data_IF_661799934170
#
_entry.id   IF_661799934170
#
_cell.length_a   1.000
_cell.length_b   1.000
_cell.length_c   1.000
_cell.angle_alpha   90.00
_cell.angle_beta   90.00
_cell.angle_gamma   90.00
#
_symmetry.space_group_name_H-M   'P 1'
#
loop_
_entity.id
_entity.type
_entity.pdbx_description
1 polymer ?
#
# COMPACT_ATOMS: atom_id res chain seq x y z
N UNK A 1 60.89 -33.95 32.30
CA UNK A 1 60.36 -32.25 32.78
C UNK A 1 59.42 -31.32 32.59
N UNK A 2 58.30 -31.93 31.78
CA UNK A 2 57.60 -31.33 31.43
C UNK A 2 56.16 -31.81 31.51
N UNK A 3 55.99 -33.04 32.31
CA UNK A 3 54.58 -33.79 32.68
C UNK A 3 54.46 -33.41 33.67
N UNK A 4 55.41 -33.06 34.48
CA UNK A 4 54.68 -32.25 36.15
C UNK A 4 54.09 -30.93 36.11
N UNK A 5 54.79 -30.14 35.20
CA UNK A 5 54.45 -28.79 34.99
C UNK A 5 52.63 -29.11 34.52
N UNK A 6 52.03 -29.68 33.64
CA UNK A 6 50.89 -30.21 32.76
C UNK A 6 50.17 -30.57 34.36
N UNK A 7 50.36 -31.46 34.94
CA UNK A 7 49.65 -32.23 35.79
C UNK A 7 49.31 -30.84 37.00
N UNK A 8 49.82 -30.34 37.32
CA UNK A 8 50.28 -28.88 38.47
C UNK A 8 48.81 -27.78 37.69
N UNK A 9 49.22 -27.53 36.37
CA UNK A 9 48.16 -26.51 35.43
C UNK A 9 46.82 -27.00 35.40
N UNK A 10 46.49 -28.69 35.11
CA UNK A 10 45.39 -29.51 35.60
C UNK A 10 45.03 -29.42 36.63
N UNK A 11 45.63 -29.44 37.95
CA UNK A 11 45.10 -29.23 38.93
C UNK A 11 44.40 -28.33 39.22
N UNK A 12 45.23 -27.33 39.30
CA UNK A 12 44.87 -25.70 39.62
C UNK A 12 43.50 -25.56 38.71
N UNK A 13 42.98 -25.77 37.51
CA UNK A 13 41.95 -25.50 36.36
C UNK A 13 41.41 -26.15 37.25
N UNK A 14 41.33 -27.38 37.72
CA UNK A 14 40.16 -28.05 37.92
C UNK A 14 40.03 -27.80 39.47
N UNK A 15 40.84 -27.32 40.40
CA UNK A 15 40.40 -26.31 41.56
C UNK A 15 39.52 -25.19 41.34
N UNK A 16 40.28 -24.14 40.66
CA UNK A 16 39.54 -23.19 40.18
C UNK A 16 37.77 -23.76 39.79
N UNK A 17 37.80 -24.63 38.66
CA UNK A 17 36.46 -24.75 38.17
C UNK A 17 35.67 -25.43 39.36
N UNK A 18 35.94 -25.89 40.35
CA UNK A 18 35.29 -26.90 41.51
C UNK A 18 34.68 -25.61 41.91
N UNK A 19 35.29 -24.69 42.40
CA UNK A 19 35.24 -23.40 43.51
C UNK A 19 34.35 -22.43 42.61
N UNK A 20 34.29 -21.89 41.12
CA UNK A 20 33.28 -21.50 40.52
C UNK A 20 31.77 -22.39 40.60
N UNK A 21 31.25 -23.28 40.24
CA UNK A 21 30.87 -24.23 40.53
C UNK A 21 30.30 -24.52 41.80
N UNK A 22 31.19 -24.65 42.66
CA UNK A 22 30.01 -24.29 44.03
C UNK A 22 29.73 -23.40 44.66
N UNK A 23 30.12 -22.30 44.33
CA UNK A 23 29.39 -20.51 44.34
C UNK A 23 28.25 -20.43 43.49
N UNK A 24 28.32 -20.73 41.81
CA UNK A 24 27.49 -20.57 41.29
C UNK A 24 26.59 -21.84 40.01
N UNK A 25 27.02 -22.75 40.50
CA UNK A 25 26.54 -24.31 39.99
C UNK A 25 25.04 -24.08 40.20
N UNK A 26 24.62 -23.55 41.70
CA UNK A 26 23.02 -23.40 41.91
C UNK A 26 21.99 -22.62 40.98
N UNK A 27 23.20 -21.02 40.44
CA UNK A 27 22.46 -20.75 39.54
C UNK A 27 22.35 -20.75 38.37
N UNK A 28 23.39 -21.38 37.96
CA UNK A 28 23.49 -21.84 36.66
C UNK A 28 22.74 -22.83 36.48
N UNK A 29 22.54 -23.89 37.23
CA UNK A 29 21.41 -24.63 37.38
C UNK A 29 19.35 -24.48 37.25
N UNK A 30 20.01 -23.42 38.11
CA UNK A 30 18.08 -22.57 38.19
C UNK A 30 18.45 -21.50 37.34
N UNK A 31 19.13 -20.87 36.71
CA UNK A 31 18.69 -20.22 35.09
C UNK A 31 18.41 -21.17 34.37
N UNK A 32 19.41 -22.67 33.87
CA UNK A 32 18.97 -23.87 32.81
C UNK A 32 17.40 -23.98 33.23
N UNK A 33 16.83 -24.12 33.90
CA UNK A 33 15.49 -24.42 34.60
C UNK A 33 14.58 -23.20 34.58
N UNK A 34 14.92 -22.44 34.68
CA UNK A 34 14.53 -20.94 34.12
C UNK A 34 14.30 -21.02 32.71
N UNK A 35 14.91 -21.34 31.90
CA UNK A 35 15.01 -21.22 30.50
C UNK A 35 13.97 -22.40 29.92
N UNK A 36 14.13 -23.94 30.30
CA UNK A 36 13.24 -24.53 30.15
C UNK A 36 12.26 -24.51 30.26
N UNK A 37 11.61 -23.82 31.51
CA UNK A 37 10.47 -23.55 32.05
C UNK A 37 9.51 -22.69 30.93
N UNK A 38 10.68 -21.29 30.62
CA UNK A 38 10.23 -20.34 29.96
C UNK A 38 9.43 -20.66 28.32
N UNK A 39 11.05 -21.70 27.97
CA UNK A 39 10.69 -22.32 26.68
C UNK A 39 9.66 -23.03 26.29
N UNK A 40 9.32 -24.30 27.39
CA UNK A 40 7.95 -25.23 27.20
C UNK A 40 6.57 -23.99 27.51
N UNK A 41 6.51 -23.01 28.19
CA UNK A 41 5.41 -22.10 28.59
C UNK A 41 5.18 -21.29 27.13
N UNK A 42 6.18 -20.54 26.55
CA UNK A 42 5.59 -20.24 25.20
C UNK A 42 5.76 -20.98 23.96
N UNK A 43 6.17 -22.66 23.95
CA UNK A 43 5.46 -23.39 23.02
C UNK A 43 4.22 -23.55 23.25
N UNK A 44 4.09 -24.31 25.06
CA UNK A 44 2.85 -24.65 25.09
C UNK A 44 1.60 -23.57 24.12
N UNK A 45 1.90 -21.95 24.85
CA UNK A 45 1.04 -21.02 24.16
C UNK A 45 0.52 -20.79 22.86
N UNK A 46 1.83 -21.04 22.15
CA UNK A 46 2.33 -21.00 20.74
C UNK A 46 0.95 -22.29 20.34
N UNK A 47 1.12 -23.51 20.41
CA UNK A 47 0.13 -24.76 20.52
C UNK A 47 -0.85 -24.15 20.16
N UNK A 48 -1.71 -23.75 22.10
CA UNK A 48 -3.00 -23.73 21.78
C UNK A 48 -3.71 -22.74 21.01
N UNK A 49 -2.51 -21.37 21.34
CA UNK A 49 -2.90 -19.86 20.34
C UNK A 49 -3.59 -20.95 18.41
N UNK A 50 -2.44 -21.46 18.39
CA UNK A 50 -2.15 -22.07 17.03
C UNK A 50 -3.96 -22.84 16.65
N UNK A 51 -4.15 -24.02 17.73
CA UNK A 51 -5.35 -24.74 17.57
C UNK A 51 -6.67 -24.62 17.71
N UNK A 52 -6.36 -23.30 18.39
CA UNK A 52 -7.69 -22.13 18.31
C UNK A 52 -7.98 -21.43 17.22
N UNK A 53 -6.78 -21.22 16.51
CA UNK A 53 -6.75 -20.27 14.83
C UNK A 53 -7.21 -21.70 13.79
N UNK A 54 -6.85 -23.05 14.11
CA UNK A 54 -7.19 -23.74 13.29
C UNK A 54 -8.51 -24.29 13.33
N UNK A 55 -9.11 -24.12 14.38
CA UNK A 55 -10.66 -24.33 14.78
C UNK A 55 -11.53 -23.38 14.19
N UNK A 56 -11.26 -22.04 14.30
CA UNK A 56 -11.72 -20.48 13.32
C UNK A 56 -11.63 -20.35 11.94
N UNK A 57 -10.41 -21.29 11.80
CA UNK A 57 -10.07 -21.61 10.12
C UNK A 57 -11.53 -22.43 9.61
N UNK A 58 -11.64 -23.65 10.00
CA UNK A 58 -12.55 -24.63 9.60
C UNK A 58 -13.87 -24.26 9.96
N UNK A 59 -14.65 -23.14 11.32
CA UNK A 59 -15.79 -22.63 11.01
C UNK A 59 -16.06 -21.54 10.22
N UNK A 60 -14.99 -20.86 9.72
CA UNK A 60 -15.13 -19.54 8.72
C UNK A 60 -15.11 -20.52 7.71
N UNK A 61 -14.63 -21.14 6.72
CA UNK A 61 -14.86 -22.05 5.76
C UNK A 61 -16.25 -22.97 5.53
N UNK A 62 -16.58 -23.07 6.45
CA UNK A 62 -17.78 -23.88 6.36
C UNK A 62 -18.85 -22.79 6.90
N UNK A 63 -18.67 -21.20 7.37
CA UNK A 63 -20.14 -20.25 7.47
C UNK A 63 -19.49 -19.74 6.08
N UNK A 64 -18.70 -19.72 5.29
CA UNK A 64 -18.68 -19.09 3.51
C UNK A 64 -19.15 -19.84 2.50
N UNK A 65 -18.91 -22.04 2.88
CA UNK A 65 -19.54 -22.02 2.15
C UNK A 65 -21.49 -22.12 2.60
N UNK A 66 -21.58 -22.25 3.21
CA UNK A 66 -23.33 -22.01 4.08
C UNK A 66 -23.59 -21.09 3.45
N UNK A 67 -23.08 -19.74 3.59
CA UNK A 67 -23.69 -18.60 3.21
C UNK A 67 -23.64 -18.47 1.84
N UNK A 68 -23.28 -18.78 0.76
CA UNK A 68 -22.47 -18.53 -0.43
C UNK A 68 -23.30 -18.32 -1.63
N UNK A 69 -24.77 -19.69 -1.55
CA UNK A 69 -25.48 -19.53 -2.20
C UNK A 69 -27.33 -18.88 -1.10
N UNK A 70 -26.72 -18.38 0.17
CA UNK A 70 -27.93 -17.59 0.36
C UNK A 70 -28.41 -15.86 0.57
N UNK A 71 -29.63 -15.91 0.79
CA UNK A 71 -29.70 -14.48 0.62
C UNK A 71 -28.73 -13.56 1.35
N UNK A 72 -28.20 -12.37 0.63
CA UNK A 72 -27.33 -11.27 1.36
C UNK A 72 -27.35 -11.29 2.51
N UNK A 73 -28.90 -10.75 3.03
CA UNK A 73 -29.19 -10.28 4.44
C UNK A 73 -28.66 -11.47 5.21
N UNK A 74 -29.39 -12.49 4.86
CA UNK A 74 -29.06 -13.85 5.73
C UNK A 74 -27.80 -14.61 5.80
N UNK A 75 -26.81 -14.54 5.34
CA UNK A 75 -26.03 -14.15 5.15
C UNK A 75 -24.86 -13.35 5.24
N UNK A 76 -25.38 -12.18 5.35
CA UNK A 76 -24.67 -10.89 6.42
C UNK A 76 -25.14 -11.66 8.39
N UNK A 77 -26.36 -11.90 8.56
CA UNK A 77 -26.45 -12.27 10.39
C UNK A 77 -26.12 -13.70 10.37
N UNK A 78 -25.72 -14.92 9.36
CA UNK A 78 -24.88 -15.56 9.95
C UNK A 78 -22.90 -15.02 10.20
N UNK A 79 -23.10 -14.30 9.22
CA UNK A 79 -21.58 -13.95 9.30
C UNK A 79 -21.15 -12.96 10.42
N UNK A 80 -22.32 -12.32 11.06
CA UNK A 80 -21.94 -11.42 11.65
C UNK A 80 -21.91 -12.53 13.58
N UNK A 81 -22.80 -13.59 13.43
CA UNK A 81 -23.12 -14.30 14.42
C UNK A 81 -21.59 -14.79 14.79
N UNK A 82 -21.02 -15.23 13.86
CA UNK A 82 -19.98 -16.27 13.32
C UNK A 82 -18.55 -15.13 14.30
N UNK A 83 -18.37 -13.83 13.66
CA UNK A 83 -17.62 -12.81 14.22
C UNK A 83 -18.05 -12.66 15.38
N UNK A 84 -18.87 -12.95 16.14
CA UNK A 84 -19.16 -12.43 17.60
C UNK A 84 -18.66 -13.55 18.57
N UNK A 85 -18.08 -14.73 17.69
CA UNK A 85 -17.87 -16.02 18.36
C UNK A 85 -16.41 -15.98 18.24
N UNK A 86 -15.46 -15.72 17.15
CA UNK A 86 -14.52 -15.44 16.65
C UNK A 86 -13.64 -14.85 17.55
N UNK A 87 -12.21 -14.84 17.55
CA UNK A 87 -11.38 -13.81 17.81
C UNK A 87 -10.09 -13.75 16.88
N UNK A 88 -9.41 -12.47 16.83
CA UNK A 88 -7.98 -11.97 15.60
C UNK A 88 -8.08 -12.02 14.25
N UNK A 89 -7.84 -12.48 13.23
CA UNK A 89 -7.79 -12.51 12.09
C UNK A 89 -8.84 -13.08 11.44
N UNK A 90 -9.58 -14.12 11.71
CA UNK A 90 -10.87 -14.63 11.40
C UNK A 90 -12.29 -13.81 12.09
N UNK A 91 -12.41 -13.22 12.89
CA UNK A 91 -13.05 -12.30 13.41
C UNK A 91 -13.54 -10.93 12.08
N UNK A 92 -11.91 -10.50 12.37
CA UNK A 92 -11.76 -9.62 11.32
C UNK A 92 -12.44 -9.79 10.03
N UNK A 93 -11.50 -10.98 9.24
CA UNK A 93 -12.53 -11.23 8.11
C UNK A 93 -13.62 -11.90 7.94
N UNK A 94 -14.77 -12.17 8.81
CA UNK A 94 -15.84 -12.36 9.03
C UNK A 94 -16.56 -10.96 8.93
N UNK A 95 -16.05 -10.34 9.88
CA UNK A 95 -16.60 -8.70 9.79
C UNK A 95 -16.73 -8.40 8.43
N UNK A 96 -15.39 -8.20 7.37
CA UNK A 96 -15.38 -8.10 6.84
C UNK A 96 -16.35 -8.64 5.09
N UNK A 97 -16.37 -9.71 5.23
CA UNK A 97 -17.57 -10.09 4.79
C UNK A 97 -18.97 -9.99 5.51
N UNK A 98 -18.86 -9.86 6.18
CA UNK A 98 -20.79 -9.31 6.99
C UNK A 98 -21.08 -7.92 6.04
N UNK A 99 -20.14 -7.36 6.15
CA UNK A 99 -20.16 -5.65 5.56
C UNK A 99 -20.24 -6.21 3.95
N UNK A 100 -19.78 -6.98 3.34
CA UNK A 100 -19.48 -7.09 1.73
C UNK A 100 -21.06 -7.57 1.36
N UNK A 101 -21.66 -8.50 2.53
CA UNK A 101 -22.93 -9.09 2.33
C UNK A 101 -24.18 -7.87 2.70
N UNK A 102 -24.13 -7.29 3.56
CA UNK A 102 -24.94 -5.79 3.72
C UNK A 102 -25.13 -5.09 2.87
N UNK A 103 -23.84 -4.59 1.74
CA UNK A 103 -23.36 -3.88 1.16
C UNK A 103 -24.35 -4.75 -0.81
N UNK A 104 -24.25 -5.91 -0.51
CA UNK A 104 -25.18 -6.63 -1.62
C UNK A 104 -26.65 -6.83 -1.38
N UNK A 105 -27.43 -6.48 0.24
CA UNK A 105 -28.21 -6.58 0.71
C UNK A 105 -29.14 -5.03 0.19
N UNK A 106 -28.14 -4.01 -0.22
CA UNK A 106 -28.93 -2.47 0.07
C UNK A 106 -28.27 -1.91 1.14
N UNK A 107 -27.48 -2.46 2.23
CA UNK A 107 -27.89 -2.19 3.41
C UNK A 107 -26.27 -1.23 3.70
N UNK A 108 -26.32 -0.17 2.24
CA UNK A 108 -24.70 0.36 2.40
C UNK A 108 -24.38 1.06 3.85
N UNK A 109 -25.05 1.88 4.44
CA UNK A 109 -24.60 2.55 5.57
C UNK A 109 -24.60 1.60 6.64
N UNK A 110 -24.84 0.51 6.56
CA UNK A 110 -24.89 -0.15 8.05
C UNK A 110 -23.31 -0.96 6.93
N UNK A 111 -23.20 -1.62 6.28
CA UNK A 111 -21.83 -1.95 5.51
C UNK A 111 -20.59 -1.15 5.89
N UNK A 112 -20.74 0.27 5.43
CA UNK A 112 -19.97 1.40 5.79
C UNK A 112 -19.58 1.46 7.29
N UNK A 113 -20.39 1.14 8.12
CA UNK A 113 -20.24 1.19 9.27
C UNK A 113 -19.31 0.21 9.84
N UNK A 114 -19.07 -1.22 9.29
CA UNK A 114 -18.78 -2.28 9.69
C UNK A 114 -16.84 -1.90 8.71
N UNK A 115 -16.97 -1.58 8.02
CA UNK A 115 -15.84 -1.19 7.42
C UNK A 115 -14.97 0.08 8.03
N UNK A 116 -15.75 1.31 8.60
CA UNK A 116 -14.54 2.08 9.09
C UNK A 116 -14.57 1.63 10.92
N UNK A 117 -15.33 0.82 11.56
CA UNK A 117 -15.13 -0.08 12.78
C UNK A 117 -13.42 -0.70 12.16
N UNK A 118 -14.30 -1.88 11.60
CA UNK A 118 -12.49 -2.59 11.35
C UNK A 118 -11.04 -1.78 10.40
N UNK A 119 -11.57 -0.60 10.20
CA UNK A 119 -10.76 0.38 9.44
C UNK A 119 -10.02 1.28 10.80
N UNK A 120 -10.39 0.98 11.98
CA UNK A 120 -10.14 2.09 13.20
C UNK A 120 -10.11 1.01 14.29
N UNK A 121 -10.21 -0.23 14.36
CA UNK A 121 -9.47 -1.23 15.06
C UNK A 121 -7.81 -1.44 15.22
N UNK A 122 -7.33 -0.55 16.50
CA UNK A 122 -5.94 -0.93 16.25
C UNK A 122 -5.43 -2.08 16.51
N UNK A 123 -6.35 -3.12 17.11
CA UNK A 123 -5.76 -4.84 17.01
C UNK A 123 -5.83 -5.80 15.78
N UNK A 124 -6.29 -4.65 14.31
CA UNK A 124 -6.27 -5.31 13.55
C UNK A 124 -5.36 -5.21 12.50
N UNK A 125 -4.13 -6.11 11.88
CA UNK A 125 -3.33 -6.05 10.99
C UNK A 125 -3.62 -4.62 9.65
N UNK A 126 -2.36 -3.69 10.04
CA UNK A 126 -2.49 -2.62 8.74
C UNK A 126 -2.73 -2.88 7.53
N UNK A 127 -2.08 -3.62 7.06
CA UNK A 127 -2.87 -4.45 5.82
C UNK A 127 -4.97 -4.02 5.57
N UNK A 128 -5.04 -4.64 6.51
CA UNK A 128 -6.60 -5.26 6.50
C UNK A 128 -7.38 -3.84 7.07
N UNK A 129 -6.50 -2.78 7.63
CA UNK A 129 -7.39 -1.60 8.06
C UNK A 129 -7.32 -0.76 6.83
N UNK A 130 -5.96 -0.81 5.90
CA UNK A 130 -6.51 0.10 5.04
C UNK A 130 -7.24 -0.71 3.71
N UNK A 131 -7.38 -1.86 3.61
CA UNK A 131 -8.27 -2.58 2.66
C UNK A 131 -10.03 -2.16 3.02
N UNK A 132 -10.28 -2.32 4.34
CA UNK A 132 -11.39 -1.47 5.30
C UNK A 132 -11.42 0.20 4.69
N UNK A 133 -10.57 0.55 5.26
CA UNK A 133 -10.47 2.05 4.54
C UNK A 133 -10.93 2.72 3.68
N UNK A 134 -10.31 1.62 2.03
CA UNK A 134 -10.48 1.94 0.97
C UNK A 134 -12.03 1.85 0.96
N UNK A 135 -12.70 0.60 1.13
CA UNK A 135 -13.59 0.15 0.87
C UNK A 135 -15.09 0.92 1.25
N UNK A 136 -14.92 1.50 2.57
CA UNK A 136 -15.39 2.46 3.70
C UNK A 136 -15.44 4.11 2.63
N UNK A 137 -14.41 4.36 1.93
CA UNK A 137 -14.15 5.44 1.03
C UNK A 137 -14.56 4.95 -0.74
N UNK A 138 -14.75 3.83 -0.78
CA UNK A 138 -15.87 3.93 -2.03
C UNK A 138 -17.42 4.32 -2.24
N UNK A 139 -17.79 3.53 -1.03
CA UNK A 139 -19.28 3.95 -0.53
C UNK A 139 -19.39 5.20 -0.21
N UNK A 140 -18.49 6.28 -0.03
CA UNK A 140 -18.48 7.54 0.05
C UNK A 140 -18.25 8.68 -1.21
N UNK A 141 -17.23 7.97 -2.29
CA UNK A 141 -16.80 8.75 -2.81
C UNK A 141 -18.10 9.61 -3.99
N UNK A 142 -19.39 9.52 -3.58
CA UNK A 142 -20.16 9.76 -4.49
C UNK A 142 -20.85 11.25 -3.81
N UNK A 143 -20.80 11.24 -2.16
CA UNK A 143 -21.89 11.90 -1.36
C UNK A 143 -20.39 12.51 0.17
N UNK A 144 -19.25 12.35 -0.12
CA UNK A 144 -18.63 12.89 0.71
C UNK A 144 -17.65 14.43 0.15
N UNK A 145 -17.42 15.25 0.71
CA UNK A 145 -16.64 16.21 0.81
C UNK A 145 -15.34 16.45 -0.05
N UNK A 146 -14.99 17.04 -0.61
CA UNK A 146 -13.14 16.36 -1.23
C UNK A 146 -12.98 16.64 0.46
N UNK A 147 -12.60 17.94 1.36
CA UNK A 147 -11.56 18.04 2.37
C UNK A 147 -12.39 16.68 3.80
N UNK A 148 -13.03 15.87 3.58
CA UNK A 148 -13.47 14.84 4.36
C UNK A 148 -12.43 13.09 3.70
N UNK A 149 -12.84 13.21 2.33
CA UNK A 149 -11.80 12.34 1.73
C UNK A 149 -10.79 12.13 1.93
N UNK A 150 -10.05 13.66 1.65
CA UNK A 150 -8.48 13.81 2.02
C UNK A 150 -8.04 13.32 2.97
N UNK A 151 -9.07 13.67 3.91
CA UNK A 151 -8.32 13.77 5.40
C UNK A 151 -9.04 12.02 5.97
N UNK A 152 -9.76 11.42 5.67
CA UNK A 152 -9.84 10.15 5.60
C UNK A 152 -9.07 8.94 5.05
N UNK A 153 -8.28 9.65 3.96
CA UNK A 153 -7.41 8.63 2.88
C UNK A 153 -6.05 9.61 3.56
N UNK A 154 -6.00 10.40 4.56
CA UNK A 154 -4.59 10.81 4.59
C UNK A 154 -3.44 9.72 5.38
N UNK A 155 -3.80 8.84 5.95
CA UNK A 155 -2.98 7.87 6.86
C UNK A 155 -2.69 6.73 5.93
N UNK A 156 -3.21 6.74 4.19
CA UNK A 156 -3.09 6.18 3.11
C UNK A 156 -2.08 6.66 2.32
N UNK A 157 -2.42 7.75 1.97
CA UNK A 157 -1.92 8.35 1.05
C UNK A 157 -0.18 9.01 1.37
N UNK A 158 -0.20 8.96 2.58
CA UNK A 158 1.33 8.98 3.38
C UNK A 158 2.14 7.59 3.74
N UNK A 159 3.16 8.01 3.39
CA UNK A 159 4.27 6.96 3.46
C UNK A 159 4.22 5.53 2.43
N UNK A 160 4.21 4.72 2.91
CA UNK A 160 4.29 3.25 2.29
C UNK A 160 3.08 2.12 2.13
N UNK A 161 2.39 2.75 2.24
CA UNK A 161 0.62 1.82 2.02
C UNK A 161 0.75 1.17 0.65
N UNK A 162 0.81 -0.25 1.01
CA UNK A 162 -0.10 -1.07 -0.35
C UNK A 162 -1.23 -0.42 -0.72
N UNK A 163 -2.10 0.25 0.07
CA UNK A 163 -3.29 1.45 -0.23
C UNK A 163 -3.32 2.49 -0.83
N UNK A 164 -1.65 3.10 -1.13
CA UNK A 164 -1.68 4.27 -1.52
C UNK A 164 -2.16 4.70 -2.37
N UNK A 165 -1.62 4.29 -3.72
CA UNK A 165 -2.54 4.55 -5.36
C UNK A 165 -4.33 4.11 -5.17
N UNK A 166 -4.92 3.31 -4.42
CA UNK A 166 -6.27 3.72 -4.54
C UNK A 166 -6.82 4.57 -3.79
N UNK A 167 -6.22 4.96 -2.58
CA UNK A 167 -5.99 6.12 -1.75
C UNK A 167 -6.77 7.22 -2.25
N UNK A 168 -5.19 7.59 -3.08
CA UNK A 168 -5.02 8.34 -4.07
C UNK A 168 -6.19 8.79 -5.11
N UNK A 169 -6.45 7.50 -6.00
CA UNK A 169 -7.59 7.64 -6.66
C UNK A 169 -9.29 8.07 -6.27
N UNK A 170 -9.36 7.35 -4.81
CA UNK A 170 -10.61 7.57 -4.48
C UNK A 170 -10.46 9.41 -4.11
N UNK A 171 -9.53 10.41 -3.33
CA UNK A 171 -9.41 11.70 -3.39
C UNK A 171 -9.17 12.74 -5.38
N UNK A 172 -8.42 11.84 -5.68
CA UNK A 172 -8.87 12.57 -7.46
C UNK A 172 -10.45 11.97 -7.47
N UNK A 173 -10.75 10.94 -7.47
CA UNK A 173 -12.44 10.93 -8.30
C UNK A 173 -13.37 11.89 -7.27
N UNK A 174 -12.90 11.81 -6.10
CA UNK A 174 -14.02 13.26 -5.29
C UNK A 174 -13.46 14.55 -5.48
N UNK A 175 -12.39 15.03 -5.45
CA UNK A 175 -11.86 16.29 -6.32
C UNK A 175 -12.86 16.33 -7.67
N UNK A 176 -12.48 15.80 -8.68
CA UNK A 176 -12.97 16.18 -9.61
C UNK A 176 -14.53 16.13 -9.64
N UNK A 177 -15.11 15.37 -8.96
CA UNK A 177 -16.78 15.59 -8.21
C UNK A 177 -17.18 16.65 -8.07
N UNK A 178 -16.37 17.30 -6.94
CA UNK A 178 -16.25 18.73 -6.48
C UNK A 178 -16.04 19.78 -7.22
N UNK A 179 -15.22 19.30 -8.41
CA UNK A 179 -14.67 20.72 -9.33
C UNK A 179 -13.59 21.23 -8.87
N UNK A 180 -12.57 20.28 -8.14
CA UNK A 180 -11.57 20.93 -7.73
C UNK A 180 -10.60 20.37 -8.58
N UNK A 181 -10.46 20.56 -9.91
CA UNK A 181 -9.97 20.07 -10.96
C UNK A 181 -7.99 20.10 -11.02
N UNK A 182 -7.72 21.08 -10.14
CA UNK A 182 -6.12 21.16 -9.56
C UNK A 182 -5.64 20.40 -8.64
N UNK A 183 -6.25 20.19 -8.17
CA UNK A 183 -6.16 18.99 -6.69
C UNK A 183 -6.59 17.24 -7.06
N UNK A 184 -7.22 17.54 -8.21
CA UNK A 184 -7.29 15.95 -8.93
C UNK A 184 -6.07 15.79 -10.46
N UNK A 185 -5.91 16.98 -10.33
CA UNK A 185 -4.63 16.75 -11.27
C UNK A 185 -3.48 16.22 -11.21
N UNK A 186 -3.05 17.09 -9.36
CA UNK A 186 -1.79 16.38 -8.26
C UNK A 186 -2.01 14.85 -8.04
N UNK A 187 -2.98 14.80 -7.57
CA UNK A 187 -3.53 13.05 -6.85
C UNK A 187 -3.00 12.44 -8.79
N UNK A 188 -4.12 12.73 -9.42
CA UNK A 188 -3.85 11.71 -10.40
C UNK A 188 -2.02 11.65 -11.33
N UNK A 189 -1.64 12.62 -11.18
CA UNK A 189 -0.43 12.57 -11.62
C UNK A 189 0.91 12.16 -10.35
N UNK A 190 0.23 11.68 -9.40
CA UNK A 190 0.99 11.48 -8.50
C UNK A 190 1.02 9.63 -9.01
N UNK A 191 -0.32 9.20 -8.69
CA UNK A 191 -0.40 7.61 -9.37
C UNK A 191 0.23 7.45 -10.67
N UNK A 192 0.14 8.12 -12.06
CA UNK A 192 0.95 7.90 -13.09
C UNK A 192 2.23 7.83 -12.90
N UNK A 193 3.01 8.61 -11.84
CA UNK A 193 4.40 8.96 -12.04
C UNK A 193 5.26 7.84 -10.89
N UNK A 194 4.50 7.20 -10.22
CA UNK A 194 4.89 6.08 -9.29
C UNK A 194 4.85 4.43 -10.20
N UNK A 195 5.90 3.91 -10.12
CA UNK A 195 6.23 2.89 -10.88
C UNK A 195 5.84 1.77 -10.10
N UNK A 196 5.53 1.67 -8.94
CA UNK A 196 4.66 0.52 -8.42
C UNK A 196 3.17 0.42 -8.24
N UNK A 197 2.58 1.43 -9.35
CA UNK A 197 1.04 1.66 -9.50
C UNK A 197 0.77 0.50 -10.45
N UNK A 198 0.12 -0.38 -10.05
CA UNK A 198 -0.74 -1.40 -11.08
C UNK A 198 -0.94 -0.93 -12.24
N UNK A 199 -0.97 -1.70 -13.34
CA UNK A 199 -1.01 -1.19 -14.72
C UNK A 199 -2.84 -1.16 -15.05
N UNK A 200 -3.82 -1.46 -14.66
CA UNK A 200 -5.20 -1.26 -14.63
C UNK A 200 -5.38 -0.32 -14.12
N UNK A 201 -4.68 0.47 -12.53
CA UNK A 201 -4.83 1.78 -12.07
C UNK A 201 -4.24 2.59 -13.03
N UNK A 202 -3.48 2.66 -13.60
CA UNK A 202 -2.73 3.80 -14.08
C UNK A 202 -3.54 3.75 -15.32
N UNK A 203 -3.80 2.58 -15.90
CA UNK A 203 -4.66 2.92 -16.89
C UNK A 203 -6.20 3.55 -16.54
N UNK A 204 -6.90 3.79 -15.94
CA UNK A 204 -7.99 4.60 -14.89
C UNK A 204 -7.03 5.80 -14.63
N UNK A 205 -6.00 6.27 -14.28
CA UNK A 205 -5.49 7.25 -14.14
C UNK A 205 -5.16 8.58 -15.38
N UNK A 206 -4.70 7.88 -16.52
CA UNK A 206 -4.67 8.50 -17.68
C UNK A 206 -6.23 8.73 -18.39
N UNK A 207 -7.21 7.87 -18.21
CA UNK A 207 -8.60 8.07 -18.78
C UNK A 207 -9.59 9.51 -17.36
N UNK A 208 -8.70 9.60 -16.30
CA UNK A 208 -8.76 10.72 -15.34
C UNK A 208 -8.70 11.73 -15.96
N UNK A 209 -7.11 11.91 -16.77
CA UNK A 209 -6.60 12.80 -16.65
C UNK A 209 -7.01 13.50 -17.95
N UNK A 210 -7.36 12.46 -18.64
CA UNK A 210 -7.98 13.10 -20.38
C UNK A 210 -9.58 14.04 -20.10
N UNK A 211 -10.00 13.39 -18.95
CA UNK A 211 -11.49 13.76 -18.51
C UNK A 211 -11.34 15.56 -17.86
N UNK A 212 -10.16 15.41 -16.87
CA UNK A 212 -10.15 16.98 -16.80
C UNK A 212 -9.02 17.83 -17.72
N UNK A 213 -8.58 17.50 -18.60
CA UNK A 213 -7.92 18.53 -19.18
C UNK A 213 -8.36 19.72 -19.80
N UNK A 214 -10.07 19.40 -19.97
CA UNK A 214 -10.29 20.89 -20.80
C UNK A 214 -10.77 22.13 -19.47
N UNK A 215 -10.50 21.59 -18.36
CA UNK A 215 -11.19 22.19 -17.03
C UNK A 215 -9.29 22.38 -16.30
N UNK A 216 -8.51 22.44 -16.48
CA UNK A 216 -7.38 22.85 -16.18
C UNK A 216 -6.71 23.92 -17.20
N UNK A 217 -5.81 25.21 -16.67
CA UNK A 217 -5.43 26.43 -17.19
C UNK A 217 -4.73 25.81 -18.04
N UNK A 218 -4.82 26.05 -19.72
CA UNK A 218 -4.03 25.89 -20.24
C UNK A 218 -2.59 26.65 -20.03
N UNK A 219 -1.34 26.18 -20.09
CA UNK A 219 -0.05 26.46 -19.60
C UNK A 219 -0.05 27.11 -21.26
N UNK A 220 0.16 28.35 -21.22
CA UNK A 220 0.34 29.22 -22.71
C UNK A 220 1.69 28.50 -22.88
N UNK A 221 2.06 27.97 -23.80
CA UNK A 221 3.23 28.02 -24.48
C UNK A 221 4.03 28.83 -24.41
N UNK A 222 4.78 29.59 -23.55
CA UNK A 222 6.05 30.39 -23.44
C UNK A 222 6.66 30.22 -24.47
N UNK A 223 6.39 30.09 -25.97
CA UNK A 223 7.38 29.40 -27.05
C UNK A 223 6.83 29.81 -28.00
N UNK A 224 5.67 31.00 -28.35
CA UNK A 224 5.27 31.42 -29.37
C UNK A 224 4.68 32.96 -29.45
N UNK A 225 5.86 33.50 -28.83
CA UNK A 225 5.60 35.33 -28.99
C UNK A 225 7.12 35.91 -29.09
N UNK A 226 7.78 35.87 -30.56
CA UNK A 226 8.30 36.68 -31.50
C UNK A 226 8.96 36.16 -32.59
N UNK A 227 7.62 36.60 -33.38
CA UNK A 227 8.08 36.44 -34.68
C UNK A 227 8.27 38.34 -34.59
N UNK A 228 9.50 38.70 -35.15
CA UNK A 228 9.76 40.20 -35.30
C UNK A 228 8.90 40.63 -36.36
N UNK A 229 8.13 41.68 -36.21
CA UNK A 229 6.93 42.12 -37.00
C UNK A 229 8.17 42.53 -38.12
N UNK A 230 7.60 42.46 -39.41
CA UNK A 230 8.34 43.28 -40.89
C UNK A 230 9.34 43.94 -41.14
N UNK A 231 10.58 43.97 -41.47
CA UNK A 231 11.17 44.84 -41.36
C UNK A 231 10.96 45.29 -43.03
N UNK A 232 10.46 46.58 -43.62
CA UNK A 232 9.91 47.25 -44.46
C UNK A 232 11.27 46.82 -45.72
N UNK A 233 10.37 47.18 -46.99
CA UNK A 233 11.55 47.15 -48.04
C UNK A 233 12.08 48.52 -48.42
N UNK A 234 13.50 48.17 -48.22
CA UNK A 234 13.78 49.99 -48.75
C UNK A 234 14.54 49.63 -50.39
N UNK A 235 14.40 50.29 -51.10
CA UNK A 235 14.25 50.43 -52.74
C UNK A 235 15.35 50.04 -53.05
N UNK A 236 15.16 49.28 -54.45
CA UNK A 236 16.64 48.86 -55.58
C UNK A 236 17.46 49.65 -55.92
N UNK A 237 18.83 49.67 -55.98
CA UNK A 237 19.54 50.59 -56.83
C UNK A 237 20.43 49.25 -57.85
N UNK A 238 20.28 49.35 -58.84
CA UNK A 238 20.44 49.16 -60.10
C UNK A 238 21.98 49.14 -60.15
N UNK A 239 22.86 47.75 -60.54
CA UNK A 239 24.01 48.22 -61.60
C UNK A 239 24.61 46.75 -61.82
N UNK A 240 24.30 46.69 -63.19
CA UNK A 240 24.70 46.48 -64.20
C UNK A 240 26.15 45.42 -63.79
N UNK A 241 25.74 43.94 -64.88
CA UNK A 241 26.73 43.27 -65.64
C UNK A 241 28.41 43.63 -65.71
N UNK A 242 28.88 42.03 -65.32
CA UNK A 242 30.18 41.76 -66.11
C UNK A 242 29.50 39.91 -66.33
N UNK A 243 29.82 39.23 -67.80
CA UNK A 243 30.26 38.09 -68.25
C UNK A 243 31.52 37.78 -67.72
N UNK A 244 31.34 36.07 -68.11
CA UNK A 244 32.61 35.48 -68.14
C UNK A 244 32.17 34.09 -67.75
N UNK A 245 32.10 33.61 -68.45
CA UNK A 245 32.51 32.21 -69.29
C UNK A 245 32.74 30.64 -68.27
N UNK A 246 32.21 30.19 -68.77
CA UNK A 246 32.26 28.40 -68.59
C UNK A 246 33.80 28.08 -69.22
N UNK A 247 34.11 26.62 -69.03
CA UNK A 247 33.48 25.37 -69.32
C UNK A 247 33.81 23.88 -68.40
N UNK A 248 32.83 22.78 -68.39
CA UNK A 248 33.27 21.84 -68.76
C UNK A 248 33.63 20.83 -67.72
N UNK A 249 32.81 19.51 -67.16
CA UNK A 249 32.95 18.54 -67.13
C UNK A 249 34.32 17.73 -67.75
N UNK A 250 34.05 16.59 -67.13
CA UNK A 250 33.27 15.40 -66.74
C UNK A 250 34.09 14.47 -65.39
N UNK A 251 33.30 13.54 -65.01
CA UNK A 251 33.30 12.02 -64.98
C UNK A 251 34.26 11.31 -64.19
N UNK A 252 34.05 10.01 -63.21
CA UNK A 252 33.71 9.27 -63.39
C UNK A 252 34.57 8.44 -62.24
N UNK A 253 33.46 7.44 -61.35
CA UNK A 253 34.00 6.23 -61.47
C UNK A 253 34.53 6.30 -59.80
N UNK A 254 34.48 5.50 -58.83
CA UNK A 254 34.27 4.00 -58.34
C UNK A 254 33.16 4.47 -57.12
#
# INVERSE_FOLDING_TARGET
>A
MTDLFREVEEDLRREQFSKLWEKYGAWVLGLAVAIVLVTAAVVGWRAWVHSAQVADSVAYDAAVKETADAAPAEAAKALAALAAEMGGGYETLARLQEADRRLAAGEADAARALYEQVANDGGVPGIMRGLAAIKAGLLLVDTASYEDMKARMAPLTSGESPWRQNALELVALTAMRAGEWQEADIRIKEIIADTATPAGLRDRAHVMQALIAPHLPRVAEEGEAAAPASAEPAPAEETQSETQDAPVSPAATE
#
